data_IF_941946857514
#
_entry.id   IF_941946857514
#
_cell.length_a   1.000
_cell.length_b   1.000
_cell.length_c   1.000
_cell.angle_alpha   90.00
_cell.angle_beta   90.00
_cell.angle_gamma   90.00
#
_symmetry.space_group_name_H-M   'P 1'
#
loop_
_entity.id
_entity.type
_entity.pdbx_description
1 polymer ?
#
# COMPACT_ATOMS: atom_id res chain seq x y z
N UNK A 1 -56.12 -20.95 -2.17
CA UNK A 1 -56.06 -19.64 -0.68
C UNK A 1 -54.47 -19.90 -0.80
N UNK A 2 -53.91 -18.88 -1.13
CA UNK A 2 -52.51 -18.46 -1.09
C UNK A 2 -52.54 -17.35 -0.44
N UNK A 3 -52.49 -17.78 1.39
CA UNK A 3 -51.74 -16.31 1.64
C UNK A 3 -50.71 -15.81 1.59
N UNK A 4 -50.54 -15.05 0.81
CA UNK A 4 -49.21 -14.29 0.70
C UNK A 4 -48.75 -13.47 1.58
N UNK A 5 -47.61 -13.75 2.09
CA UNK A 5 -46.10 -14.00 3.19
C UNK A 5 -45.96 -12.83 3.11
N UNK A 6 -47.17 -11.13 3.21
CA UNK A 6 -46.74 -9.71 3.52
C UNK A 6 -46.19 -9.89 4.49
N UNK A 7 -44.24 -10.21 4.58
CA UNK A 7 -43.24 -9.63 5.57
C UNK A 7 -43.73 -7.88 5.98
N UNK A 8 -44.19 -7.52 6.89
CA UNK A 8 -44.61 -6.52 7.39
C UNK A 8 -43.00 -5.13 7.05
N UNK A 9 -43.14 -3.95 6.78
CA UNK A 9 -42.52 -3.41 6.17
C UNK A 9 -41.14 -3.17 7.68
N UNK A 10 -41.75 -2.90 8.89
CA UNK A 10 -40.93 -2.96 9.85
C UNK A 10 -39.60 -4.14 9.65
N UNK A 11 -40.54 -4.93 9.25
CA UNK A 11 -39.43 -6.33 9.61
C UNK A 11 -38.02 -6.51 8.27
N UNK A 12 -38.46 -4.96 6.83
CA UNK A 12 -37.06 -5.32 6.14
C UNK A 12 -36.92 -4.36 6.81
N UNK A 13 -37.49 -3.46 6.78
CA UNK A 13 -36.04 -2.21 7.40
C UNK A 13 -35.11 -2.96 8.31
N UNK A 14 -35.57 -2.93 9.54
CA UNK A 14 -34.74 -4.00 10.76
C UNK A 14 -33.56 -4.75 9.94
N UNK A 15 -34.24 -5.78 9.38
CA UNK A 15 -33.44 -6.42 8.69
C UNK A 15 -31.86 -5.63 7.43
N UNK A 16 -32.44 -4.63 6.98
CA UNK A 16 -31.67 -3.82 6.34
C UNK A 16 -30.37 -2.66 7.38
N UNK A 17 -30.86 -2.36 8.27
CA UNK A 17 -29.87 -1.76 9.24
C UNK A 17 -29.05 -3.10 9.75
N UNK A 18 -29.78 -4.39 10.09
CA UNK A 18 -28.59 -5.02 10.70
C UNK A 18 -27.57 -5.23 9.67
N UNK A 19 -27.87 -5.72 8.33
CA UNK A 19 -26.91 -5.95 7.29
C UNK A 19 -26.04 -4.82 6.95
N UNK A 20 -26.41 -3.30 7.06
CA UNK A 20 -25.62 -2.39 6.80
C UNK A 20 -24.68 -2.36 8.19
N UNK A 21 -25.17 -2.54 9.21
CA UNK A 21 -23.94 -2.52 10.96
C UNK A 21 -22.92 -3.72 10.69
N UNK A 22 -23.23 -4.79 9.85
CA UNK A 22 -22.58 -5.92 9.93
C UNK A 22 -21.69 -5.55 9.37
N UNK A 23 -21.83 -5.05 7.88
CA UNK A 23 -20.88 -5.10 6.97
C UNK A 23 -20.26 -4.01 6.94
N UNK A 24 -20.35 -2.89 7.81
CA UNK A 24 -19.86 -1.41 7.89
C UNK A 24 -18.36 -1.88 9.16
N UNK A 25 -18.87 -2.92 10.54
CA UNK A 25 -18.47 -3.47 10.96
C UNK A 25 -17.18 -4.13 10.75
N UNK A 26 -17.10 -4.70 9.49
CA UNK A 26 -16.39 -6.16 8.69
C UNK A 26 -15.56 -5.30 8.40
N UNK A 27 -15.97 -4.27 7.05
CA UNK A 27 -15.27 -2.92 6.75
C UNK A 27 -14.08 -2.43 7.54
N UNK A 28 -15.03 -1.90 8.76
CA UNK A 28 -14.27 -1.38 9.35
C UNK A 28 -13.17 -1.93 9.83
N UNK A 29 -13.29 -3.26 10.50
CA UNK A 29 -12.48 -4.17 11.37
C UNK A 29 -11.17 -4.49 9.73
N UNK A 30 -11.74 -4.41 9.23
CA UNK A 30 -10.95 -5.41 7.87
C UNK A 30 -9.40 -3.75 7.56
N UNK A 31 -10.12 -3.09 7.74
CA UNK A 31 -9.45 -1.56 7.47
C UNK A 31 -8.10 -1.59 8.16
N UNK A 32 -8.76 -1.36 9.36
CA UNK A 32 -7.92 -0.93 10.63
C UNK A 32 -6.86 -2.05 10.84
N UNK A 33 -7.24 -3.21 10.16
CA UNK A 33 -5.79 -4.33 10.32
C UNK A 33 -4.95 -3.82 9.32
N UNK A 34 -5.06 -3.41 7.91
CA UNK A 34 -4.12 -3.75 7.01
C UNK A 34 -3.74 -1.72 7.94
N UNK A 35 -4.51 -0.88 8.00
CA UNK A 35 -3.84 0.82 8.09
C UNK A 35 -2.90 0.37 9.65
N UNK A 36 -3.30 -0.44 10.50
CA UNK A 36 -2.17 -1.08 11.84
C UNK A 36 -1.15 -1.25 10.92
N UNK A 37 -0.86 -2.06 10.05
CA UNK A 37 0.70 -2.89 9.41
C UNK A 37 1.08 -1.33 8.85
N UNK A 38 0.44 -0.61 8.19
CA UNK A 38 0.76 0.60 6.93
C UNK A 38 1.47 1.31 8.05
N UNK A 39 1.00 1.69 9.10
CA UNK A 39 1.46 2.35 10.65
C UNK A 39 2.57 2.45 10.75
N UNK A 40 2.75 1.26 10.90
CA UNK A 40 4.37 0.37 11.41
C UNK A 40 5.12 0.44 10.29
N UNK A 41 4.97 0.46 9.09
CA UNK A 41 5.75 0.27 7.96
C UNK A 41 6.25 1.33 7.78
N UNK A 42 5.17 2.69 8.03
CA UNK A 42 5.34 4.10 7.58
C UNK A 42 6.08 4.70 8.96
N UNK A 43 6.01 4.40 10.26
CA UNK A 43 7.00 4.84 11.16
C UNK A 43 8.23 4.36 10.89
N UNK A 44 8.39 3.26 10.47
CA UNK A 44 9.64 2.42 10.22
C UNK A 44 10.77 2.94 8.51
N UNK A 45 9.82 3.65 8.00
CA UNK A 45 10.43 4.19 7.01
C UNK A 45 10.52 5.84 7.47
N UNK A 46 10.08 6.56 8.28
CA UNK A 46 9.58 7.70 8.66
C UNK A 46 11.38 8.11 9.81
N UNK A 47 11.49 6.87 10.68
CA UNK A 47 12.86 6.61 11.85
C UNK A 47 13.99 6.62 10.52
N UNK A 48 13.60 5.71 9.18
CA UNK A 48 14.77 5.55 8.54
C UNK A 48 15.34 6.77 7.71
N UNK A 49 14.27 7.74 7.34
CA UNK A 49 14.44 8.93 6.46
C UNK A 49 15.00 9.84 7.66
N UNK A 50 14.40 10.33 8.51
CA UNK A 50 14.77 11.19 9.52
C UNK A 50 16.59 10.81 10.15
N UNK A 51 17.10 9.51 10.14
CA UNK A 51 17.96 9.70 10.87
C UNK A 51 19.09 9.23 9.75
N UNK A 52 18.74 9.31 8.22
CA UNK A 52 19.55 9.14 7.22
C UNK A 52 19.85 10.59 6.79
N UNK A 53 19.26 11.42 7.21
CA UNK A 53 19.55 13.00 6.24
C UNK A 53 20.06 13.00 5.25
N UNK A 54 18.64 12.32 4.29
CA UNK A 54 19.08 11.92 2.79
C UNK A 54 19.20 12.98 2.07
N UNK A 55 20.19 13.55 1.23
CA UNK A 55 19.59 15.10 0.53
C UNK A 55 19.20 14.61 -0.57
N UNK A 56 18.84 13.33 -1.17
CA UNK A 56 18.44 12.71 -2.46
C UNK A 56 17.26 13.33 -2.69
N UNK A 57 17.34 13.82 -4.00
CA UNK A 57 15.98 14.62 -4.51
C UNK A 57 14.35 13.32 -4.94
N UNK A 58 15.10 11.94 -5.43
CA UNK A 58 13.99 10.72 -5.08
C UNK A 58 13.83 9.96 -4.00
N UNK A 59 14.41 10.30 -3.24
CA UNK A 59 14.17 9.44 -1.92
C UNK A 59 13.38 10.47 -0.96
N UNK A 60 13.55 11.81 -1.33
CA UNK A 60 12.41 12.54 -0.60
C UNK A 60 10.87 12.35 -1.38
N UNK A 61 10.91 12.67 -2.53
CA UNK A 61 9.99 12.48 -3.65
C UNK A 61 9.06 11.33 -3.10
N UNK A 62 9.49 9.92 -2.92
CA UNK A 62 9.14 8.69 -2.65
C UNK A 62 8.78 9.17 -1.52
N UNK A 63 9.09 9.53 -0.34
CA UNK A 63 8.90 9.44 0.71
C UNK A 63 7.54 10.72 0.87
N UNK A 64 7.36 11.65 0.01
CA UNK A 64 6.25 12.43 0.15
C UNK A 64 5.03 12.00 -0.50
N UNK A 65 5.18 10.76 -1.29
CA UNK A 65 4.32 9.73 -1.78
C UNK A 65 3.69 9.49 -0.61
N UNK A 66 4.60 8.67 -0.10
CA UNK A 66 4.39 7.59 1.30
C UNK A 66 3.62 8.00 2.10
N UNK A 67 4.04 9.65 2.54
CA UNK A 67 3.35 10.24 3.66
C UNK A 67 2.01 10.95 3.18
N UNK A 68 1.57 11.41 2.04
CA UNK A 68 0.78 11.31 1.39
C UNK A 68 -0.53 10.33 1.27
N UNK A 69 0.25 9.35 0.88
CA UNK A 69 -1.00 7.95 1.20
C UNK A 69 -0.97 7.41 2.53
N UNK A 70 -0.25 7.58 2.92
CA UNK A 70 -0.76 7.76 4.80
C UNK A 70 -1.84 8.37 5.70
N UNK A 71 -2.01 9.56 4.88
CA UNK A 71 -2.68 11.12 4.96
C UNK A 71 -4.17 10.60 4.78
N UNK A 72 -4.25 10.13 3.32
CA UNK A 72 -5.44 9.69 2.45
C UNK A 72 -6.17 8.46 3.33
N UNK A 73 -5.01 7.42 3.95
CA UNK A 73 -5.50 5.63 4.37
C UNK A 73 -6.44 6.70 5.74
N UNK A 74 -6.05 7.58 6.72
CA UNK A 74 -6.27 7.94 8.02
C UNK A 74 -7.46 8.88 7.65
N UNK A 75 -7.42 9.94 6.60
CA UNK A 75 -9.17 10.60 6.37
C UNK A 75 -9.81 9.29 5.98
N UNK A 76 -9.98 8.02 5.08
CA UNK A 76 -10.48 7.74 4.34
C UNK A 76 -11.01 6.89 5.95
N UNK A 77 -10.56 6.10 6.58
CA UNK A 77 -10.52 5.05 7.76
C UNK A 77 -11.58 5.93 8.89
N UNK A 78 -11.12 7.35 9.14
CA UNK A 78 -12.02 8.42 9.84
C UNK A 78 -13.19 8.47 9.23
N UNK A 79 -13.09 8.63 8.11
CA UNK A 79 -14.53 9.00 7.11
C UNK A 79 -15.51 7.79 7.41
N UNK A 80 -14.87 6.20 7.41
CA UNK A 80 -15.77 4.79 7.54
C UNK A 80 -16.10 5.14 8.84
N UNK A 81 -15.53 5.46 9.93
CA UNK A 81 -15.25 5.70 11.45
C UNK A 81 -16.78 5.99 11.94
N UNK A 82 -16.58 7.68 11.36
CA UNK A 82 -18.06 8.55 11.47
C UNK A 82 -18.85 8.22 10.31
N UNK A 83 -18.78 7.34 9.78
CA UNK A 83 -20.02 6.94 8.97
C UNK A 83 -20.88 6.38 9.75
N UNK A 84 -20.27 4.83 10.35
CA UNK A 84 -20.71 3.89 10.77
C UNK A 84 -21.22 4.49 12.14
N UNK A 85 -20.71 5.29 13.21
CA UNK A 85 -21.08 6.11 13.96
C UNK A 85 -22.27 6.81 13.75
N UNK A 86 -22.43 7.64 12.90
CA UNK A 86 -23.73 8.61 12.24
C UNK A 86 -24.78 7.57 12.22
N UNK A 87 -24.52 6.51 11.19
CA UNK A 87 -25.72 5.92 11.22
C UNK A 87 -26.33 5.22 12.31
N UNK A 88 -25.70 4.79 13.15
CA UNK A 88 -26.06 3.76 14.52
C UNK A 88 -26.47 5.30 15.55
N UNK A 89 -25.64 5.97 15.45
CA UNK A 89 -26.34 7.45 16.48
C UNK A 89 -27.30 7.13 16.06
N UNK A 90 -28.07 7.69 14.69
CA UNK A 90 -29.31 8.22 13.95
C UNK A 90 -30.32 6.96 13.89
N UNK A 91 -29.64 6.05 13.60
CA UNK A 91 -31.30 4.81 13.64
C UNK A 91 -30.97 4.25 14.68
N UNK A 92 -30.43 4.20 15.76
CA UNK A 92 -30.61 2.91 16.91
C UNK A 92 -30.63 3.67 18.04
N UNK A 93 -29.75 5.32 18.54
CA UNK A 93 -29.61 5.84 19.63
C UNK A 93 -30.97 6.91 19.94
N UNK A 94 -30.64 8.25 18.78
CA UNK A 94 -31.30 8.94 18.79
C UNK A 94 -32.78 8.83 17.76
N UNK A 95 -33.65 10.30 18.03
CA UNK A 95 -35.01 10.27 17.20
C UNK A 95 -35.60 8.60 17.46
N UNK A 96 -35.83 7.84 19.01
CA UNK A 96 -37.03 7.02 18.85
C UNK A 96 -38.07 6.98 19.07
N UNK A 97 -38.55 8.20 18.80
CA UNK A 97 -40.11 9.38 18.73
C UNK A 97 -40.32 9.29 17.07
N UNK A 98 -39.38 9.26 16.52
CA UNK A 98 -39.76 8.93 14.63
C UNK A 98 -39.83 7.69 14.25
N UNK A 99 -40.95 7.84 13.67
CA UNK A 99 -40.85 6.51 12.38
C UNK A 99 -39.71 6.13 11.60
N UNK A 100 -39.37 4.22 11.58
CA UNK A 100 -38.03 4.50 11.25
C UNK A 100 -37.77 4.37 9.56
N UNK A 101 -38.77 5.30 8.66
CA UNK A 101 -38.39 5.75 7.88
C UNK A 101 -37.69 7.61 7.42
N UNK A 102 -38.45 7.95 8.67
CA UNK A 102 -38.13 9.52 9.17
C UNK A 102 -36.61 9.62 9.85
N UNK A 103 -36.03 8.24 10.52
CA UNK A 103 -34.58 7.97 11.03
C UNK A 103 -33.52 7.64 9.77
N UNK A 104 -34.75 6.86 8.54
CA UNK A 104 -33.41 6.31 7.87
C UNK A 104 -33.07 7.72 7.46
N UNK A 105 -34.33 8.45 6.55
CA UNK A 105 -34.04 10.25 5.69
C UNK A 105 -33.04 10.91 6.13
N UNK A 106 -32.99 11.11 7.92
CA UNK A 106 -32.24 12.10 8.80
C UNK A 106 -30.39 11.12 9.25
N UNK A 107 -30.48 9.95 8.79
CA UNK A 107 -29.28 9.28 8.94
C UNK A 107 -28.10 9.53 7.34
N UNK A 108 -29.06 9.65 6.38
CA UNK A 108 -28.69 9.71 5.17
C UNK A 108 -28.61 10.92 4.93
N UNK A 109 -29.13 12.07 5.45
CA UNK A 109 -28.82 13.76 5.11
C UNK A 109 -27.42 13.61 5.94
N UNK A 110 -27.22 13.28 7.04
CA UNK A 110 -26.30 13.15 8.01
C UNK A 110 -24.86 12.67 7.35
N UNK A 111 -25.13 11.54 6.45
CA UNK A 111 -23.91 11.13 5.85
C UNK A 111 -22.98 11.74 4.88
N UNK A 112 -23.57 12.63 4.49
CA UNK A 112 -23.32 13.46 2.89
C UNK A 112 -21.34 13.51 3.57
N UNK A 113 -21.35 14.73 4.43
CA UNK A 113 -19.90 14.80 4.73
C UNK A 113 -18.97 13.51 4.84
N UNK A 114 -19.41 12.96 5.37
CA UNK A 114 -17.91 11.53 5.58
C UNK A 114 -18.31 11.44 4.47
N UNK A 115 -19.19 10.55 3.43
CA UNK A 115 -19.71 9.84 2.30
C UNK A 115 -18.60 10.95 0.82
N UNK A 116 -18.81 12.07 0.89
CA UNK A 116 -17.93 12.91 0.09
C UNK A 116 -16.11 12.54 0.62
N UNK A 117 -15.87 12.86 1.62
CA UNK A 117 -14.66 12.19 2.40
C UNK A 117 -14.51 11.15 1.44
N UNK A 118 -14.77 9.86 1.70
CA UNK A 118 -14.79 8.85 1.12
C UNK A 118 -14.62 8.66 -0.29
N UNK A 119 -15.61 9.80 -0.96
CA UNK A 119 -15.35 9.48 -2.71
C UNK A 119 -14.04 9.65 -2.79
N UNK A 120 -13.93 11.56 -2.48
CA UNK A 120 -12.51 11.46 -2.83
C UNK A 120 -11.20 10.92 -2.49
N UNK A 121 -10.90 10.53 -1.59
CA UNK A 121 -10.40 9.69 -0.56
C UNK A 121 -10.02 8.32 -1.62
N UNK A 122 -10.95 7.54 -1.99
CA UNK A 122 -11.36 6.40 -3.04
C UNK A 122 -10.89 6.89 -4.57
N UNK A 123 -11.09 8.24 -5.02
CA UNK A 123 -10.64 8.78 -6.30
C UNK A 123 -8.83 9.14 -6.26
N UNK A 124 -8.28 9.49 -5.51
CA UNK A 124 -7.12 9.68 -4.81
C UNK A 124 -6.28 8.39 -4.61
N UNK A 125 -6.57 7.45 -3.96
CA UNK A 125 -5.82 6.47 -3.76
C UNK A 125 -5.26 5.81 -4.61
N UNK A 126 -6.07 4.93 -5.97
CA UNK A 126 -5.47 4.81 -7.30
C UNK A 126 -4.33 5.26 -7.59
N UNK A 127 -4.58 7.11 -7.64
CA UNK A 127 -3.87 7.70 -8.23
C UNK A 127 -2.52 7.73 -7.76
N UNK A 128 -2.43 7.48 -6.30
CA UNK A 128 -1.37 7.63 -5.49
C UNK A 128 -0.55 6.16 -5.85
N UNK A 129 -1.49 5.21 -5.86
CA UNK A 129 -0.68 3.62 -5.77
C UNK A 129 -0.21 3.70 -7.54
N UNK A 130 -0.65 4.18 -8.25
CA UNK A 130 -0.56 4.23 -9.75
C UNK A 130 1.12 5.13 -10.13
N UNK A 131 0.98 6.08 -9.39
CA UNK A 131 2.39 7.11 -9.07
C UNK A 131 3.50 6.02 -9.61
N UNK A 132 3.65 4.98 -8.54
CA UNK A 132 4.78 4.03 -8.70
C UNK A 132 4.92 3.72 -10.07
N UNK A 133 3.82 3.45 -10.77
CA UNK A 133 4.07 2.65 -12.19
C UNK A 133 4.85 4.33 -13.42
N UNK A 134 4.41 5.47 -12.99
CA UNK A 134 5.30 6.42 -13.81
C UNK A 134 6.30 6.64 -12.91
N UNK A 135 6.84 6.25 -11.80
CA UNK A 135 8.59 6.43 -11.44
C UNK A 135 9.27 5.32 -12.13
N UNK A 136 8.25 4.21 -11.99
CA UNK A 136 8.97 2.87 -12.38
C UNK A 136 9.27 3.13 -14.03
N UNK A 137 8.13 3.43 -15.13
CA UNK A 137 8.56 4.30 -16.34
C UNK A 137 9.49 5.08 -16.16
N UNK A 138 9.96 6.12 -15.83
CA UNK A 138 11.44 7.49 -15.15
C UNK A 138 11.91 6.74 -15.36
N UNK A 139 12.20 5.93 -14.30
CA UNK A 139 13.80 4.69 -14.47
C UNK A 139 13.60 4.04 -15.86
N UNK A 140 12.87 3.31 -16.51
CA UNK A 140 12.99 2.62 -17.56
C UNK A 140 13.25 4.19 -18.65
N UNK A 141 13.06 5.02 -18.56
CA UNK A 141 13.34 6.08 -19.75
C UNK A 141 14.45 6.58 -19.53
N UNK A 142 15.41 6.43 -18.13
CA UNK A 142 16.74 6.57 -18.19
C UNK A 142 17.52 5.78 -18.92
N UNK A 143 17.05 4.47 -18.96
CA UNK A 143 17.39 2.73 -19.13
C UNK A 143 17.68 2.59 -20.50
N UNK A 144 16.52 3.19 -21.32
CA UNK A 144 16.46 2.34 -22.73
C UNK A 144 16.18 3.94 -23.81
N UNK A 145 17.21 3.63 -24.65
CA UNK A 145 17.16 4.45 -25.96
C UNK A 145 15.89 4.79 -26.40
N UNK A 146 14.72 3.64 -26.58
CA UNK A 146 13.57 3.53 -27.14
C UNK A 146 12.53 4.06 -26.09
N UNK A 147 12.67 5.49 -26.05
CA UNK A 147 11.85 6.23 -25.70
C UNK A 147 10.14 6.02 -25.87
N UNK A 148 9.99 5.77 -27.14
CA UNK A 148 8.21 5.20 -27.28
C UNK A 148 7.14 4.25 -26.63
N UNK A 149 8.40 3.26 -26.46
CA UNK A 149 7.17 2.19 -25.00
C UNK A 149 6.70 2.37 -24.32
N UNK A 150 7.46 3.84 -23.67
CA UNK A 150 7.04 4.44 -22.37
C UNK A 150 5.58 5.05 -22.69
N UNK A 151 5.08 5.25 -23.69
CA UNK A 151 4.17 6.68 -24.06
C UNK A 151 3.19 5.48 -23.19
N UNK A 152 2.83 4.39 -23.66
CA UNK A 152 1.57 3.60 -23.63
C UNK A 152 1.13 3.61 -22.29
N UNK A 153 2.39 3.47 -21.11
CA UNK A 153 2.05 2.96 -19.92
C UNK A 153 1.30 4.36 -19.21
N UNK A 154 2.29 5.53 -19.75
CA UNK A 154 1.60 6.72 -19.25
C UNK A 154 0.41 7.13 -19.95
N UNK A 155 -0.03 7.13 -21.03
CA UNK A 155 -1.38 7.74 -21.83
C UNK A 155 -2.43 6.54 -21.03
N UNK A 156 -2.03 5.22 -20.48
CA UNK A 156 -3.55 4.59 -19.89
C UNK A 156 -3.62 5.26 -18.28
N UNK A 157 -2.42 5.82 -18.11
CA UNK A 157 -2.24 6.45 -16.99
C UNK A 157 -3.00 7.42 -16.86
N UNK A 158 -2.65 8.34 -17.68
CA UNK A 158 -3.76 9.43 -17.87
C UNK A 158 -4.97 9.30 -18.23
N UNK A 159 -5.39 8.54 -18.23
CA UNK A 159 -7.07 8.07 -18.78
C UNK A 159 -7.40 7.57 -17.64
N UNK A 160 -6.82 6.89 -16.97
CA UNK A 160 -7.17 6.11 -15.72
C UNK A 160 -6.98 7.58 -14.50
N UNK A 161 -6.04 8.22 -14.80
CA UNK A 161 -6.47 9.86 -13.85
C UNK A 161 -7.87 10.27 -13.73
N UNK A 162 -8.00 10.82 -15.05
CA UNK A 162 -9.10 11.28 -16.01
C UNK A 162 -10.05 10.73 -15.27
N UNK A 163 -10.73 9.64 -15.44
CA UNK A 163 -11.77 9.39 -15.33
C UNK A 163 -12.16 8.79 -13.37
N UNK A 164 -10.76 8.51 -12.88
CA UNK A 164 -11.31 9.16 -11.76
C UNK A 164 -11.52 10.26 -10.27
N UNK A 165 -10.76 10.98 -11.59
CA UNK A 165 -11.50 12.80 -10.96
C UNK A 165 -12.86 12.74 -11.61
N UNK A 166 -13.26 12.95 -12.70
CA UNK A 166 -14.49 12.31 -13.27
C UNK A 166 -15.69 11.80 -12.58
N UNK A 167 -14.74 10.86 -12.08
CA UNK A 167 -16.00 9.85 -11.12
C UNK A 167 -16.42 10.72 -10.00
N UNK A 168 -15.13 11.16 -8.83
CA UNK A 168 -15.10 11.53 -7.97
C UNK A 168 -16.23 13.16 -8.09
N UNK A 169 -16.00 13.65 -9.09
CA UNK A 169 -17.18 14.74 -9.29
C UNK A 169 -18.73 14.19 -9.78
N UNK A 170 -18.60 13.33 -10.66
CA UNK A 170 -19.61 12.99 -10.48
C UNK A 170 -21.02 12.03 -9.68
N UNK A 171 -19.87 11.48 -8.64
CA UNK A 171 -20.40 11.04 -7.50
C UNK A 171 -20.92 12.13 -6.42
N UNK A 172 -19.91 13.01 -6.43
CA UNK A 172 -19.99 14.27 -5.53
C UNK A 172 -21.43 15.19 -5.67
N UNK A 173 -21.98 15.35 -6.95
CA UNK A 173 -23.45 15.95 -7.68
C UNK A 173 -24.22 14.93 -6.70
N UNK A 174 -24.14 13.80 -6.42
CA UNK A 174 -25.39 12.87 -5.91
C UNK A 174 -26.94 13.25 -6.62
N UNK A 175 -26.34 13.15 -7.76
CA UNK A 175 -27.95 12.85 -8.64
C UNK A 175 -28.31 11.47 -9.49
N UNK A 176 -29.31 11.46 -9.21
CA UNK A 176 -29.40 9.69 -9.53
C UNK A 176 -29.35 9.45 -10.99
N UNK A 177 -29.98 10.21 -11.85
CA UNK A 177 -29.83 10.08 -12.70
C UNK A 177 -28.13 9.82 -13.82
N UNK A 178 -27.63 10.31 -12.77
CA UNK A 178 -25.80 10.09 -13.13
C UNK A 178 -25.50 9.10 -12.51
N UNK A 179 -25.62 8.22 -12.13
CA UNK A 179 -25.55 7.00 -11.48
C UNK A 179 -25.01 5.50 -12.36
N UNK A 180 -25.71 5.51 -13.59
CA UNK A 180 -24.88 4.50 -14.66
C UNK A 180 -23.50 5.15 -15.20
N UNK A 181 -23.36 6.62 -15.19
CA UNK A 181 -22.35 7.52 -15.58
C UNK A 181 -21.05 7.21 -14.64
N UNK A 182 -21.36 7.44 -13.18
CA UNK A 182 -20.97 6.90 -11.86
C UNK A 182 -20.07 6.02 -12.32
N UNK A 183 -21.13 4.98 -12.36
CA UNK A 183 -20.81 3.47 -12.54
C UNK A 183 -19.72 3.09 -13.67
N UNK A 184 -20.10 3.69 -14.77
CA UNK A 184 -19.00 3.51 -16.21
C UNK A 184 -17.63 4.05 -15.66
N UNK A 185 -17.88 5.34 -15.38
CA UNK A 185 -16.13 6.19 -15.41
C UNK A 185 -15.55 5.48 -14.12
N UNK A 186 -16.34 5.18 -13.25
CA UNK A 186 -15.70 3.87 -11.85
C UNK A 186 -14.95 2.69 -12.80
N UNK A 187 -15.82 2.14 -13.35
CA UNK A 187 -15.52 0.46 -14.11
C UNK A 187 -14.23 0.75 -15.01
N UNK A 188 -14.40 1.61 -15.98
CA UNK A 188 -13.26 2.39 -17.04
C UNK A 188 -11.74 2.87 -15.83
N UNK A 189 -12.04 3.86 -15.04
CA UNK A 189 -10.73 4.31 -14.30
C UNK A 189 -9.61 3.11 -13.83
N UNK A 190 -10.73 1.87 -12.98
CA UNK A 190 -10.44 0.60 -12.15
C UNK A 190 -9.08 0.07 -13.72
N UNK A 191 -10.11 -0.39 -14.97
CA UNK A 191 -9.55 -1.09 -15.90
C UNK A 191 -8.48 -0.71 -16.87
N UNK A 192 -8.71 0.90 -16.52
CA UNK A 192 -7.33 1.33 -17.39
C UNK A 192 -6.17 1.07 -16.73
N UNK A 193 -6.71 1.54 -15.08
CA UNK A 193 -5.27 1.53 -14.22
C UNK A 193 -4.45 0.38 -13.89
N UNK A 194 -5.29 -1.16 -13.99
CA UNK A 194 -4.98 -2.39 -14.22
C UNK A 194 -4.41 -2.46 -15.25
N UNK A 195 -4.58 -2.33 -16.52
CA UNK A 195 -3.98 -1.77 -17.81
C UNK A 195 -2.68 -1.48 -17.86
N UNK A 196 -2.76 0.22 -17.34
CA UNK A 196 -1.35 0.31 -17.44
C UNK A 196 -0.14 0.05 -16.39
N UNK A 197 -0.61 -0.90 -14.99
CA UNK A 197 0.07 -1.05 -13.89
C UNK A 197 0.42 -3.04 -15.14
N UNK A 198 -0.12 -3.51 -15.77
CA UNK A 198 -0.09 -4.62 -16.04
C UNK A 198 1.05 -4.57 -17.27
N UNK A 199 0.39 -3.81 -18.23
CA UNK A 199 1.99 -3.10 -19.37
C UNK A 199 3.33 -2.95 -18.92
N UNK A 200 2.52 -1.97 -17.74
CA UNK A 200 4.07 -1.59 -17.33
C UNK A 200 5.00 -2.55 -16.74
N UNK A 201 4.08 -3.59 -16.18
CA UNK A 201 5.11 -4.76 -15.49
C UNK A 201 5.51 -5.76 -16.19
N UNK A 202 4.98 -5.97 -17.60
CA UNK A 202 5.80 -6.31 -18.60
C UNK A 202 6.74 -6.12 -18.88
N UNK A 203 6.97 -4.42 -19.87
CA UNK A 203 7.76 -3.88 -19.98
C UNK A 203 9.19 -4.20 -19.15
N UNK A 204 8.92 -3.98 -17.96
CA UNK A 204 9.85 -4.53 -17.07
C UNK A 204 10.51 -6.03 -17.10
N UNK A 205 9.16 -7.11 -17.18
CA UNK A 205 9.93 -8.20 -17.63
C UNK A 205 10.93 -8.40 -18.82
N UNK A 206 10.14 -7.90 -19.61
CA UNK A 206 10.68 -8.21 -21.29
C UNK A 206 12.11 -7.58 -21.06
N UNK A 207 12.34 -6.03 -20.04
CA UNK A 207 13.61 -5.62 -20.45
C UNK A 207 14.83 -6.49 -19.82
N UNK A 208 14.29 -7.26 -18.47
CA UNK A 208 14.46 -8.11 -17.47
C UNK A 208 15.51 -8.80 -18.54
N UNK A 209 14.38 -10.27 -19.47
CA UNK A 209 14.52 -10.80 -20.21
C UNK A 209 15.91 -10.70 -21.49
N UNK A 210 15.97 -9.59 -21.59
CA UNK A 210 16.63 -9.25 -22.84
C UNK A 210 17.90 -8.96 -22.13
N UNK A 211 17.77 -8.46 -21.10
CA UNK A 211 19.39 -8.22 -20.34
C UNK A 211 19.77 -9.49 -20.27
N UNK A 212 19.02 -10.25 -19.31
CA UNK A 212 19.79 -11.70 -19.14
C UNK A 212 19.96 -12.23 -20.53
N UNK A 213 19.44 -12.24 -21.82
CA UNK A 213 20.00 -13.40 -22.59
C UNK A 213 21.03 -12.59 -23.32
N UNK A 214 20.97 -11.08 -23.05
CA UNK A 214 22.23 -10.27 -23.98
C UNK A 214 23.86 -10.90 -23.19
N UNK A 215 23.65 -10.57 -21.70
CA UNK A 215 24.68 -10.78 -20.56
C UNK A 215 24.81 -12.11 -20.56
N UNK A 216 24.72 -13.23 -20.82
CA UNK A 216 24.21 -14.77 -20.35
C UNK A 216 25.45 -15.23 -21.24
N UNK A 217 25.62 -14.44 -22.43
CA UNK A 217 27.34 -15.29 -23.48
C UNK A 217 28.41 -14.68 -22.62
N UNK A 218 28.62 -13.58 -22.01
CA UNK A 218 29.68 -12.95 -21.47
C UNK A 218 29.50 -12.83 -20.04
N UNK A 219 28.93 -13.54 -19.00
CA UNK A 219 29.04 -13.64 -17.81
C UNK A 219 29.63 -14.46 -17.40
N UNK A 220 30.10 -15.55 -18.25
CA UNK A 220 30.42 -17.39 -17.95
C UNK A 220 31.89 -16.96 -16.97
N UNK A 221 32.32 -15.94 -16.55
CA UNK A 221 33.73 -16.63 -15.15
C UNK A 221 33.69 -15.66 -14.03
N UNK A 222 33.29 -14.74 -13.86
CA UNK A 222 33.63 -14.48 -12.85
C UNK A 222 32.27 -12.99 -11.75
N UNK A 223 31.61 -12.39 -12.73
CA UNK A 223 30.93 -11.46 -12.05
C UNK A 223 29.20 -11.84 -11.69
N UNK A 224 28.98 -11.81 -10.60
CA UNK A 224 27.08 -12.24 -10.45
C UNK A 224 26.67 -10.80 -11.47
N UNK A 225 24.86 -10.82 -11.23
CA UNK A 225 24.17 -10.21 -11.64
C UNK A 225 24.46 -8.99 -11.61
N UNK A 226 24.60 -7.96 -12.26
CA UNK A 226 24.80 -6.47 -12.51
C UNK A 226 23.74 -5.92 -11.62
N UNK A 227 24.14 -4.67 -10.57
CA UNK A 227 22.88 -4.18 -9.26
C UNK A 227 21.64 -3.61 -10.74
N UNK A 228 21.61 -3.58 -11.51
CA UNK A 228 20.20 -2.76 -12.57
C UNK A 228 19.60 -4.40 -12.71
N UNK A 229 19.90 -5.66 -12.90
CA UNK A 229 19.17 -6.30 -13.05
C UNK A 229 18.62 -6.91 -12.09
N UNK A 230 19.26 -6.60 -10.59
CA UNK A 230 18.50 -6.81 -9.44
C UNK A 230 17.57 -6.10 -8.61
N UNK A 231 17.70 -4.78 -8.93
CA UNK A 231 16.26 -3.55 -9.06
C UNK A 231 15.33 -3.37 -10.84
N UNK A 232 15.54 -4.16 -11.39
CA UNK A 232 14.72 -5.00 -12.69
C UNK A 232 13.71 -5.93 -12.02
N UNK A 233 14.47 -6.69 -11.32
CA UNK A 233 13.82 -8.22 -10.84
C UNK A 233 12.62 -7.58 -9.78
N UNK A 234 12.96 -6.85 -8.66
CA UNK A 234 12.34 -5.84 -8.07
C UNK A 234 11.52 -5.28 -8.30
N UNK A 235 11.32 -4.61 -9.43
CA UNK A 235 10.37 -3.91 -9.95
C UNK A 235 9.21 -4.91 -10.49
N UNK A 236 9.84 -5.42 -11.12
CA UNK A 236 9.19 -6.95 -11.61
C UNK A 236 8.17 -7.56 -10.87
N UNK A 237 8.66 -8.07 -9.73
CA UNK A 237 7.70 -8.88 -8.77
C UNK A 237 7.29 -8.16 -7.63
N UNK A 238 7.50 -6.83 -7.51
CA UNK A 238 6.55 -5.92 -6.68
C UNK A 238 5.26 -5.42 -7.52
N UNK A 239 5.91 -5.26 -9.26
CA UNK A 239 4.39 -5.12 -9.77
C UNK A 239 3.79 -6.39 -10.08
N UNK A 240 3.92 -7.26 -10.30
CA UNK A 240 3.64 -8.78 -10.03
C UNK A 240 2.07 -9.09 -8.62
N UNK A 241 3.19 -8.60 -7.75
CA UNK A 241 2.42 -8.72 -6.36
C UNK A 241 1.30 -7.59 -6.14
N UNK A 242 1.36 -6.35 -6.91
CA UNK A 242 -0.02 -5.49 -6.68
C UNK A 242 -0.86 -5.96 -8.02
N UNK A 243 -0.90 -6.14 -9.31
CA UNK A 243 -1.72 -6.51 -10.17
C UNK A 243 -2.64 -8.02 -9.71
N UNK A 244 -2.11 -8.48 -9.38
CA UNK A 244 -3.10 -9.99 -8.72
C UNK A 244 -3.91 -9.43 -8.03
N UNK A 245 -3.74 -8.74 -6.83
CA UNK A 245 -5.17 -8.57 -5.78
C UNK A 245 -5.30 -7.61 -6.64
N UNK A 246 -5.59 -6.71 -7.35
CA UNK A 246 -6.11 -5.26 -8.66
C UNK A 246 -6.77 -5.98 -9.84
N UNK A 247 -6.24 -6.98 -10.55
CA UNK A 247 -6.76 -8.29 -11.01
C UNK A 247 -8.59 -9.08 -10.54
N UNK A 248 -7.95 -9.46 -9.36
CA UNK A 248 -9.04 -9.71 -8.63
C UNK A 248 -10.06 -8.38 -7.87
N UNK A 249 -9.66 -7.35 -7.68
CA UNK A 249 -10.63 -6.25 -6.82
C UNK A 249 -11.43 -6.07 -8.68
N UNK A 250 -10.82 -5.66 -9.95
CA UNK A 250 -11.45 -5.25 -11.33
C UNK A 250 -12.80 -6.36 -11.18
N UNK A 251 -12.47 -7.75 -11.02
CA UNK A 251 -13.48 -8.68 -11.48
C UNK A 251 -14.63 -8.62 -10.53
N UNK A 252 -14.01 -8.54 -9.08
CA UNK A 252 -15.12 -9.05 -7.83
C UNK A 252 -15.71 -7.68 -8.02
N UNK A 253 -15.42 -6.31 -8.13
CA UNK A 253 -16.32 -5.10 -8.91
C UNK A 253 -17.37 -5.18 -10.23
N UNK A 254 -16.97 -5.95 -11.24
CA UNK A 254 -17.29 -6.47 -12.71
C UNK A 254 -18.75 -6.67 -12.69
N UNK A 255 -18.44 -8.23 -12.10
CA UNK A 255 -19.34 -8.95 -11.56
C UNK A 255 -20.92 -8.41 -10.97
N UNK A 256 -22.15 -8.64 -11.81
CA UNK A 256 -23.62 -8.30 -11.58
C UNK A 256 -23.52 -9.04 -9.94
N UNK A 257 -24.15 -8.42 -9.46
CA UNK A 257 -24.60 -8.40 -7.54
C UNK A 257 -25.24 -9.78 -7.74
N UNK A 258 -25.64 -10.52 -8.41
CA UNK A 258 -26.26 -11.99 -8.30
C UNK A 258 -26.17 -12.81 -7.16
N UNK A 259 -25.41 -12.68 -5.99
CA UNK A 259 -24.75 -13.34 -5.08
C UNK A 259 -25.64 -13.51 -4.15
N UNK A 260 -25.72 -14.68 -3.10
CA UNK A 260 -25.98 -15.11 -2.12
C UNK A 260 -25.25 -13.98 -0.80
N UNK A 261 -26.33 -13.59 0.47
CA UNK A 261 -25.60 -13.03 1.06
C UNK A 261 -24.21 -12.84 1.57
N UNK A 262 -23.63 -14.21 1.57
CA UNK A 262 -22.14 -14.56 1.84
C UNK A 262 -21.08 -14.35 0.64
N UNK A 263 -21.60 -14.07 -0.37
CA UNK A 263 -21.32 -13.59 -1.50
C UNK A 263 -20.71 -11.97 -1.40
N UNK A 264 -21.67 -11.04 -1.13
CA UNK A 264 -21.74 -9.72 -0.83
C UNK A 264 -20.91 -9.05 0.24
N UNK A 265 -20.40 -9.99 1.84
CA UNK A 265 -19.86 -9.75 2.68
C UNK A 265 -18.44 -10.27 2.16
N UNK A 266 -18.24 -11.23 1.22
CA UNK A 266 -16.58 -11.42 0.67
C UNK A 266 -16.22 -9.90 -0.27
N UNK A 267 -17.15 -9.56 -1.11
CA UNK A 267 -16.84 -8.61 -2.19
C UNK A 267 -16.38 -7.65 -1.02
N UNK A 268 -16.71 -7.25 0.09
CA UNK A 268 -16.85 -5.94 0.84
C UNK A 268 -15.60 -5.51 1.50
N UNK A 269 -15.10 -7.19 2.29
CA UNK A 269 -13.70 -7.19 2.83
C UNK A 269 -12.89 -7.52 1.75
N UNK A 270 -12.97 -7.54 0.58
CA UNK A 270 -11.97 -7.73 -0.34
C UNK A 270 -12.09 -6.12 -1.43
N UNK A 271 -12.72 -5.46 -1.32
CA UNK A 271 -12.74 -3.94 -1.56
C UNK A 271 -11.79 -3.37 -0.95
N UNK A 272 -12.48 -2.96 0.21
CA UNK A 272 -11.97 -2.21 1.23
C UNK A 272 -10.38 -3.02 1.60
N UNK A 273 -10.13 -4.03 1.74
CA UNK A 273 -8.75 -4.63 2.08
C UNK A 273 -7.89 -4.49 0.86
N UNK A 274 -8.21 -4.83 0.00
CA UNK A 274 -7.69 -4.13 -1.72
C UNK A 274 -7.45 -2.27 -1.88
N UNK A 275 -8.29 -1.93 -1.06
CA UNK A 275 -7.91 -0.25 -1.27
C UNK A 275 -6.61 -0.03 -0.18
N UNK A 276 -7.09 -0.27 1.22
CA UNK A 276 -6.11 -0.03 2.26
C UNK A 276 -5.03 -0.76 1.63
N UNK A 277 -4.35 -1.42 1.09
CA UNK A 277 -3.50 -2.11 0.23
C UNK A 277 -2.92 -1.55 -1.13
N UNK A 278 -3.63 -1.36 -1.42
CA UNK A 278 -3.54 0.30 -2.42
C UNK A 278 -2.90 1.32 -2.10
N UNK A 279 -2.85 1.89 -0.95
CA UNK A 279 -2.14 3.17 -0.15
C UNK A 279 -1.12 2.80 0.56
N UNK A 280 -1.12 1.51 0.91
CA UNK A 280 0.65 1.09 1.18
C UNK A 280 1.42 0.93 0.31
N UNK A 281 0.79 0.28 -0.60
CA UNK A 281 1.87 -0.19 -1.81
C UNK A 281 3.42 0.85 -2.01
N UNK A 282 2.71 2.29 -1.89
CA UNK A 282 4.19 3.38 -2.26
C UNK A 282 5.25 3.10 -1.07
N UNK A 283 4.69 2.85 0.14
CA UNK A 283 5.41 2.81 1.25
C UNK A 283 6.03 0.91 1.49
N UNK A 284 5.38 0.00 0.68
CA UNK A 284 6.09 -1.45 0.76
C UNK A 284 7.21 -0.93 -0.65
N UNK A 285 7.14 -0.58 -1.42
CA UNK A 285 7.96 -0.54 -2.31
C UNK A 285 9.12 -0.12 -2.00
N UNK A 286 9.38 1.55 -1.26
CA UNK A 286 9.90 2.07 -0.52
C UNK A 286 10.78 1.19 -0.02
N UNK A 287 10.42 0.85 1.14
CA UNK A 287 10.96 -0.16 2.06
C UNK A 287 11.93 -1.46 1.52
N UNK A 288 11.23 -1.80 0.44
CA UNK A 288 11.74 -3.54 -0.08
C UNK A 288 13.40 -3.17 -0.91
N UNK A 289 12.50 -0.96 -1.61
CA UNK A 289 14.32 -0.82 -2.23
C UNK A 289 15.39 0.11 -1.49
N UNK A 290 14.69 0.20 -0.15
CA UNK A 290 15.71 0.73 0.84
C UNK A 290 16.47 -0.41 1.46
N UNK A 291 15.79 -1.87 1.86
CA UNK A 291 16.70 -2.82 2.40
C UNK A 291 17.33 -3.30 1.24
N UNK A 292 17.31 -3.44 -0.27
CA UNK A 292 18.22 -4.38 -1.17
C UNK A 292 19.08 -2.92 -1.43
N UNK A 293 19.22 -1.99 -1.34
CA UNK A 293 20.15 -1.06 -1.93
C UNK A 293 21.03 -1.47 -0.72
N UNK A 294 20.89 -1.03 0.69
CA UNK A 294 21.38 -1.44 2.11
C UNK A 294 22.38 -2.73 1.59
N UNK A 295 21.65 -3.80 1.24
CA UNK A 295 22.17 -5.16 1.05
C UNK A 295 22.88 -4.99 0.03
N UNK A 296 22.82 -4.87 -0.99
CA UNK A 296 24.26 -4.45 -2.33
C UNK A 296 24.78 -3.93 -1.84
N UNK A 297 25.17 -2.73 -1.38
CA UNK A 297 26.03 -1.76 -0.50
C UNK A 297 27.14 -2.60 0.00
N UNK A 298 26.32 -3.72 1.09
CA UNK A 298 27.20 -4.70 1.90
C UNK A 298 27.69 -5.57 1.18
N UNK A 299 27.31 -6.36 -0.11
CA UNK A 299 27.72 -7.51 -0.63
C UNK A 299 28.63 -6.79 -1.70
N UNK A 300 28.86 -5.55 -1.87
CA UNK A 300 29.63 -4.89 -2.87
C UNK A 300 31.35 -4.46 -2.33
N UNK A 301 30.86 -4.52 -1.05
CA UNK A 301 32.31 -3.61 0.04
C UNK A 301 32.44 -4.84 1.43
N UNK A 302 33.33 -6.02 1.30
CA UNK A 302 33.16 -7.30 2.67
C UNK A 302 33.58 -6.08 3.12
N UNK A 303 34.83 -4.81 3.10
CA UNK A 303 35.56 -4.01 4.17
C UNK A 303 34.18 -3.47 5.31
N UNK A 304 33.24 -3.20 5.00
CA UNK A 304 31.94 -2.85 5.60
C UNK A 304 31.96 -4.00 6.62
N UNK A 305 31.83 -5.11 6.36
CA UNK A 305 31.77 -6.51 7.59
C UNK A 305 33.20 -6.81 8.67
N UNK A 306 34.25 -6.02 8.19
CA UNK A 306 35.64 -6.11 8.78
C UNK A 306 35.71 -4.80 9.33
N UNK A 307 35.32 -3.79 9.93
CA UNK A 307 35.68 -2.60 10.46
C UNK A 307 35.31 -2.64 12.38
N UNK A 308 35.92 -2.24 13.28
CA UNK A 308 36.24 -2.34 14.14
C UNK A 308 34.95 -1.29 15.22
N UNK A 309 33.89 -1.25 14.12
CA UNK A 309 32.86 -0.34 14.86
C UNK A 309 31.60 -0.65 14.36
N UNK A 310 31.30 -1.80 14.91
CA UNK A 310 29.75 -2.21 14.95
C UNK A 310 29.44 -1.99 16.49
N UNK A 311 29.84 -1.07 17.35
CA UNK A 311 29.03 -0.65 18.47
C UNK A 311 27.70 0.13 18.38
N UNK A 312 27.36 0.89 16.92
CA UNK A 312 26.41 2.09 16.73
C UNK A 312 25.58 1.65 15.82
N UNK A 313 25.58 0.04 15.30
CA UNK A 313 24.40 -0.26 14.72
C UNK A 313 23.44 -1.60 15.56
N UNK A 314 22.74 -1.40 15.92
CA UNK A 314 21.77 -1.94 16.42
C UNK A 314 20.87 -3.18 15.54
N UNK A 315 21.72 -3.40 14.92
CA UNK A 315 21.21 -4.97 13.51
C UNK A 315 21.20 -5.78 14.98
N UNK A 316 19.55 -6.65 14.59
CA UNK A 316 19.02 -7.59 15.78
C UNK A 316 19.77 -8.69 15.11
N UNK A 317 20.63 -8.82 16.47
CA UNK A 317 21.60 -9.91 15.73
C UNK A 317 20.85 -10.87 16.66
N UNK A 318 20.40 -12.85 15.97
CA UNK A 318 20.29 -13.39 16.14
C UNK A 318 20.13 -13.32 17.77
N UNK A 319 19.34 -13.86 18.87
CA UNK A 319 19.98 -14.12 19.95
C UNK A 319 20.38 -15.31 20.40
N UNK A 320 21.89 -15.29 20.12
CA UNK A 320 23.09 -16.16 20.75
C UNK A 320 22.80 -16.60 22.01
N UNK A 321 22.80 -17.76 22.57
CA UNK A 321 22.68 -18.34 23.91
C UNK A 321 24.10 -18.13 24.53
N UNK A 322 24.71 -17.71 24.96
CA UNK A 322 25.88 -17.72 25.89
C UNK A 322 26.18 -18.95 26.02
N UNK A 323 27.67 -20.00 25.68
CA UNK A 323 27.79 -21.30 26.86
C UNK A 323 28.70 -20.71 28.16
N UNK A 324 28.66 -21.79 29.32
CA UNK A 324 29.00 -20.79 30.57
C UNK A 324 30.34 -20.73 30.68
N UNK A 325 31.06 -19.95 31.01
CA UNK A 325 32.17 -19.62 31.52
C UNK A 325 33.30 -20.41 32.19
N UNK A 326 34.00 -21.16 31.70
CA UNK A 326 35.23 -21.90 32.39
C UNK A 326 36.24 -20.55 33.27
N UNK A 327 35.89 -20.71 34.38
CA UNK A 327 37.17 -19.51 35.47
C UNK A 327 38.77 -20.50 35.07
N UNK A 328 39.41 -19.88 34.77
CA UNK A 328 41.02 -20.01 34.75
C UNK A 328 41.71 -18.55 35.52
N UNK A 329 41.91 -18.32 36.44
CA UNK A 329 42.46 -17.47 37.41
C UNK A 329 44.31 -17.90 37.78
N UNK A 330 45.13 -18.28 37.54
CA UNK A 330 46.16 -17.88 37.79
C UNK A 330 47.00 -17.16 38.01
N UNK A 331 47.23 -16.50 39.30
CA UNK A 331 48.52 -15.11 39.45
C UNK A 331 49.43 -15.10 39.56
N UNK A 332 50.36 -14.70 38.96
CA UNK A 332 51.97 -14.89 38.39
C UNK A 332 52.08 -13.07 38.92
N UNK A 333 52.86 -13.27 39.41
CA UNK A 333 53.75 -11.30 39.82
C UNK A 333 55.17 -11.57 40.08
N UNK A 334 55.65 -11.06 39.45
CA UNK A 334 57.22 -10.30 39.46
C UNK A 334 57.34 -8.88 38.96
N UNK A 335 57.55 -7.58 39.24
CA UNK A 335 58.66 -6.82 39.48
C UNK A 335 59.75 -6.49 38.19
N UNK A 336 59.60 -5.51 38.18
CA UNK A 336 60.40 -4.49 38.55
C UNK A 336 62.01 -4.58 38.04
N UNK A 337 62.46 -3.77 37.28
CA UNK A 337 63.36 -2.54 37.29
C UNK A 337 63.52 -1.59 36.46
N UNK A 338 64.21 -0.37 37.64
CA UNK A 338 64.20 1.09 37.29
C UNK A 338 65.56 1.60 36.43
N UNK A 339 65.42 2.35 35.65
CA UNK A 339 66.82 3.48 35.11
C UNK A 339 66.36 4.45 34.54
N UNK A 340 66.65 5.51 35.17
CA UNK A 340 66.26 7.19 34.98
C UNK A 340 68.18 7.01 34.07
N UNK A 341 68.23 7.65 33.13
CA UNK A 341 68.73 8.40 32.90
C UNK A 341 68.66 9.82 32.10
N UNK A 342 68.97 10.90 32.87
CA UNK A 342 69.33 12.12 31.91
C UNK A 342 70.12 12.04 30.94
N UNK A 343 70.26 13.60 29.99
CA UNK A 343 70.83 14.44 29.30
C UNK A 343 70.87 14.85 27.90
N UNK A 344 70.18 15.83 28.11
CA UNK A 344 70.88 16.99 26.90
C UNK A 344 69.42 17.44 26.54
#
# INVERSE_FOLDING_TARGET
>A
MSSANQTSPDSVASTTIGIFLITGSVEITTFNIIYGIFALLFAQSATAFLRRRLSSRPHMCMFLISAFSFVLATLHGAALLVDACAMAQVTLIRNQDLLLDERLELAYLRRGTPVLLMIWTSALGPIVSDSIVVWRAFVLFRLQRKRWVVILPLLLLLASIAMSLANAVLASMGRDFLSGLVNTTFLMGIRLSLAANVVATALFGYIYWLHKKTMAPHSLERCGPTPMVRVLAVFMESGVAFCVPQAIYVILVAVPQHYSQSGQYIQSVFVVAYFAFALLYPTVVIVLVNRRYTLDQYLSDPSLLSGPNLNGMAVLQPMAFAPPEATVNTKGTIEQDETEETYV
#
